data_IF_730637678410
#
_entry.id   IF_730637678410
#
_cell.length_a   1.000
_cell.length_b   1.000
_cell.length_c   1.000
_cell.angle_alpha   90.00
_cell.angle_beta   90.00
_cell.angle_gamma   90.00
#
_symmetry.space_group_name_H-M   'P 1'
#
loop_
_entity.id
_entity.type
_entity.pdbx_description
1 polymer ?
#
# COMPACT_ATOMS: atom_id res chain seq x y z
N UNK A 1 -20.87 19.79 -7.31
CA UNK A 1 -19.59 18.57 -7.81
C UNK A 1 -18.84 18.46 -6.45
N UNK A 2 -17.84 19.25 -6.30
CA UNK A 2 -16.30 19.20 -5.49
C UNK A 2 -16.87 18.38 -3.97
N UNK A 3 -17.72 19.04 -3.39
CA UNK A 3 -18.39 18.46 -1.69
C UNK A 3 -18.90 17.07 -2.25
N UNK A 4 -19.56 16.81 -3.07
CA UNK A 4 -19.82 15.62 -3.29
C UNK A 4 -18.84 14.37 -3.75
N UNK A 5 -17.99 15.22 -4.68
CA UNK A 5 -16.63 14.23 -4.61
C UNK A 5 -15.94 14.27 -3.88
N UNK A 6 -15.90 15.14 -2.86
CA UNK A 6 -14.66 15.12 -1.56
C UNK A 6 -15.38 13.45 -0.30
N UNK A 7 -17.22 13.87 -0.42
CA UNK A 7 -17.80 12.35 0.49
C UNK A 7 -17.30 11.21 -0.53
N UNK A 8 -17.46 10.75 -1.48
CA UNK A 8 -17.27 9.94 -2.30
C UNK A 8 -16.08 9.49 -1.65
N UNK A 9 -14.97 10.00 -2.08
CA UNK A 9 -13.57 9.69 -2.41
C UNK A 9 -13.36 9.49 -1.16
N UNK A 10 -13.69 9.60 0.66
CA UNK A 10 -13.49 8.81 1.70
C UNK A 10 -13.83 7.88 1.91
N UNK A 11 -15.35 7.44 1.33
CA UNK A 11 -15.76 5.80 1.35
C UNK A 11 -15.06 5.26 0.60
N UNK A 12 -14.29 5.53 -0.67
CA UNK A 12 -13.88 5.07 -1.57
C UNK A 12 -12.65 3.96 -0.71
N UNK A 13 -11.87 4.52 -0.43
CA UNK A 13 -11.25 4.22 0.91
C UNK A 13 -11.07 2.54 1.21
N UNK A 14 -12.71 2.97 1.70
CA UNK A 14 -13.16 1.15 2.67
C UNK A 14 -13.85 0.59 1.47
N UNK A 15 -13.99 0.55 0.49
CA UNK A 15 -14.59 -0.44 -0.64
C UNK A 15 -14.14 -0.32 -1.99
N UNK A 16 -12.96 0.56 -2.20
CA UNK A 16 -11.39 -0.07 -3.27
C UNK A 16 -10.36 -1.27 -2.55
N UNK A 17 -10.60 -2.45 -3.03
CA UNK A 17 -10.06 -3.43 -2.62
C UNK A 17 -8.21 -3.12 -3.17
N UNK A 18 -8.07 -2.16 -3.94
CA UNK A 18 -6.59 -1.92 -3.99
C UNK A 18 -6.11 -1.19 -2.51
N UNK A 19 -6.99 -0.26 -1.92
CA UNK A 19 -6.46 0.14 -0.97
C UNK A 19 -6.40 -0.79 0.69
N UNK A 20 -5.32 -0.21 1.38
CA UNK A 20 -5.68 -1.61 2.71
C UNK A 20 -6.51 -1.44 3.62
N UNK A 21 -7.41 -0.40 3.60
CA UNK A 21 -8.79 -0.07 4.55
C UNK A 21 -9.34 -0.83 3.82
N UNK A 22 -10.27 -1.20 2.75
CA UNK A 22 -11.00 -2.20 2.17
C UNK A 22 -11.34 -3.36 2.92
N UNK A 23 -13.18 -2.99 3.37
CA UNK A 23 -13.76 -3.29 4.42
C UNK A 23 -13.38 -5.03 4.45
N UNK A 24 -13.46 -5.92 3.34
CA UNK A 24 -12.75 -6.69 3.63
C UNK A 24 -11.59 -7.82 4.43
N UNK A 25 -10.66 -6.74 3.95
CA UNK A 25 -9.04 -6.99 5.01
C UNK A 25 -9.40 -6.04 6.66
N UNK A 26 -10.21 -5.35 6.36
CA UNK A 26 -10.48 -4.53 7.69
C UNK A 26 -11.14 -6.11 8.61
N UNK A 27 -12.25 -6.95 7.98
CA UNK A 27 -12.84 -8.07 8.15
C UNK A 27 -12.35 -8.83 8.71
N UNK A 28 -10.67 -9.16 7.92
CA UNK A 28 -10.47 -10.62 8.09
C UNK A 28 -9.17 -10.39 8.91
N UNK A 29 -8.91 -8.86 9.37
CA UNK A 29 -8.13 -8.70 10.36
C UNK A 29 -8.20 -8.63 11.62
N UNK A 30 -10.29 -8.46 11.87
CA UNK A 30 -10.62 -8.40 13.10
C UNK A 30 -10.92 -10.16 13.41
N UNK A 31 -11.13 -11.06 12.29
CA UNK A 31 -10.79 -12.43 12.74
C UNK A 31 -10.00 -13.17 13.06
N UNK A 32 -8.43 -12.65 12.55
CA UNK A 32 -7.43 -13.03 12.98
C UNK A 32 -7.56 -12.25 14.12
N UNK A 33 -7.27 -11.09 14.71
CA UNK A 33 -7.28 -10.64 15.74
C UNK A 33 -8.08 -11.36 17.13
N UNK A 34 -9.25 -11.58 16.58
CA UNK A 34 -10.10 -12.72 17.13
C UNK A 34 -9.80 -14.30 17.75
N UNK A 35 -9.46 -14.44 16.94
CA UNK A 35 -8.69 -15.90 17.03
C UNK A 35 -7.57 -16.20 17.72
N UNK A 36 -6.73 -15.16 17.55
CA UNK A 36 -5.38 -14.93 18.51
C UNK A 36 -5.67 -14.54 19.71
N UNK A 37 -6.56 -13.68 20.08
CA UNK A 37 -7.38 -13.22 21.78
C UNK A 37 -7.41 -14.74 22.08
N UNK A 38 -8.86 -15.41 21.84
CA UNK A 38 -8.98 -16.90 22.38
C UNK A 38 -8.21 -17.76 22.34
N UNK A 39 -7.54 -18.20 21.50
CA UNK A 39 -6.89 -19.52 21.01
C UNK A 39 -5.47 -19.09 21.70
N UNK A 40 -4.15 -18.06 21.34
CA UNK A 40 -3.06 -18.13 22.29
C UNK A 40 -3.19 -16.88 22.96
N UNK A 41 -3.83 -16.16 23.65
CA UNK A 41 -4.32 -15.40 24.49
C UNK A 41 -5.27 -16.03 25.61
N UNK A 42 -5.93 -16.95 25.46
CA UNK A 42 -6.81 -17.74 25.99
C UNK A 42 -7.75 -16.43 26.96
N UNK A 43 -8.19 -15.29 26.36
CA UNK A 43 -9.15 -14.70 26.60
C UNK A 43 -10.70 -14.92 26.59
N UNK A 44 -11.58 -14.90 27.11
CA UNK A 44 -13.20 -15.31 26.93
C UNK A 44 -13.34 -14.00 25.86
N UNK A 45 -14.29 -14.61 25.04
CA UNK A 45 -15.12 -13.76 24.31
C UNK A 45 -15.45 -12.63 24.26
N UNK A 46 -15.67 -12.29 25.62
CA UNK A 46 -16.20 -10.47 26.01
C UNK A 46 -15.00 -9.58 26.53
N UNK A 47 -13.69 -10.42 26.75
CA UNK A 47 -12.38 -9.71 27.03
C UNK A 47 -12.17 -9.19 25.63
N UNK A 48 -11.73 -10.24 24.61
CA UNK A 48 -11.42 -10.01 23.16
C UNK A 48 -12.31 -8.84 22.24
N UNK A 49 -13.44 -9.25 22.47
CA UNK A 49 -14.32 -7.98 22.24
C UNK A 49 -13.76 -6.91 22.80
N UNK A 50 -13.80 -6.27 24.04
CA UNK A 50 -13.54 -5.30 24.89
C UNK A 50 -12.06 -4.75 24.39
N UNK A 51 -11.31 -5.55 24.23
CA UNK A 51 -10.14 -5.35 23.91
C UNK A 51 -9.76 -4.83 22.45
N UNK A 52 -10.30 -5.68 21.17
CA UNK A 52 -10.61 -5.16 19.70
C UNK A 52 -11.18 -3.95 19.55
N UNK A 53 -12.23 -3.19 20.65
CA UNK A 53 -12.97 -2.33 20.36
C UNK A 53 -12.95 -1.12 21.49
N UNK A 54 -11.45 -1.50 22.18
CA UNK A 54 -10.97 -0.53 22.88
C UNK A 54 -11.37 1.35 22.85
N UNK A 55 -12.61 1.82 23.48
CA UNK A 55 -12.92 3.21 23.43
C UNK A 55 -11.84 3.71 23.77
N UNK A 56 -10.60 3.54 24.69
CA UNK A 56 -9.84 4.28 25.18
C UNK A 56 -8.88 4.42 23.54
N UNK A 57 -8.62 3.50 23.08
CA UNK A 57 -7.58 3.87 21.65
C UNK A 57 -8.84 4.13 21.12
N UNK A 58 -9.71 3.97 20.17
CA UNK A 58 -10.15 4.53 18.77
C UNK A 58 -10.55 5.82 19.05
N UNK A 59 -10.94 6.95 20.60
CA UNK A 59 -11.44 7.58 20.74
C UNK A 59 -10.32 8.42 21.72
N UNK A 60 -9.13 8.10 21.56
CA UNK A 60 -8.08 8.98 22.21
C UNK A 60 -8.03 9.81 21.30
N UNK A 61 -7.28 11.18 21.79
CA UNK A 61 -6.35 12.07 21.30
C UNK A 61 -5.65 12.30 19.47
N UNK A 62 -5.26 10.79 20.17
CA UNK A 62 -4.18 10.25 19.29
C UNK A 62 -4.68 9.80 17.50
N UNK A 63 -5.79 8.58 18.08
CA UNK A 63 -6.73 8.56 16.49
C UNK A 63 -7.55 9.50 15.90
N UNK A 64 -8.02 10.72 16.66
CA UNK A 64 -8.42 11.78 16.19
C UNK A 64 -8.15 13.01 15.67
N UNK A 65 -6.67 12.64 16.03
CA UNK A 65 -5.33 13.11 14.71
C UNK A 65 -5.21 12.65 13.66
N UNK A 66 -5.32 10.94 13.58
CA UNK A 66 -4.94 10.70 12.88
C UNK A 66 -6.51 10.87 11.44
N UNK A 67 -7.56 10.65 11.91
CA UNK A 67 -8.27 11.19 11.69
C UNK A 67 -8.71 12.25 10.62
N UNK A 68 -8.09 13.30 11.54
CA UNK A 68 -8.14 14.96 10.88
C UNK A 68 -7.27 14.94 9.73
N UNK A 69 -6.20 14.27 9.86
CA UNK A 69 -5.29 14.26 9.05
C UNK A 69 -5.68 13.31 7.54
N UNK A 70 -6.01 12.26 7.47
CA UNK A 70 -6.82 11.37 6.69
C UNK A 70 -7.53 12.65 5.85
N UNK A 71 -8.66 13.38 6.59
CA UNK A 71 -9.47 14.16 5.60
C UNK A 71 -8.76 15.38 5.24
N UNK A 72 -7.73 16.15 5.81
CA UNK A 72 -6.80 17.35 5.29
C UNK A 72 -6.04 16.61 3.75
N UNK A 73 -5.50 15.41 4.02
CA UNK A 73 -4.69 13.99 2.98
C UNK A 73 -5.90 14.36 1.74
N UNK A 74 -6.78 13.69 2.24
CA UNK A 74 -8.14 13.45 0.98
C UNK A 74 -7.86 14.63 0.23
N UNK A 75 -8.89 16.19 1.32
CA UNK A 75 -8.60 17.56 0.32
C UNK A 75 -7.75 17.77 -0.30
N UNK A 76 -6.66 17.74 -0.30
CA UNK A 76 -5.36 17.86 -0.53
C UNK A 76 -5.06 16.93 -1.68
N UNK A 77 -5.04 15.97 -2.02
CA UNK A 77 -5.19 14.95 -2.63
C UNK A 77 -5.72 15.09 -4.10
N UNK A 78 -7.20 15.63 -3.83
CA UNK A 78 -8.10 16.03 -4.76
C UNK A 78 -7.58 16.97 -5.90
N UNK A 79 -7.39 18.38 -5.00
CA UNK A 79 -6.55 19.05 -5.64
C UNK A 79 -5.13 18.81 -6.28
N UNK A 80 -4.34 18.02 -6.08
CA UNK A 80 -2.96 18.08 -6.36
C UNK A 80 -3.06 16.61 -7.15
N UNK A 81 -3.94 15.77 -7.50
CA UNK A 81 -3.28 14.47 -8.28
C UNK A 81 -3.46 14.49 -9.41
N UNK A 82 -4.43 15.35 -10.00
CA UNK A 82 -4.23 15.43 -11.47
C UNK A 82 -2.64 16.31 -12.31
N UNK A 83 -2.27 17.09 -11.53
CA UNK A 83 -1.01 17.75 -11.49
C UNK A 83 0.34 16.73 -11.45
N UNK A 84 -0.40 15.57 -10.72
CA UNK A 84 0.79 14.31 -10.51
C UNK A 84 1.30 13.83 -11.84
N UNK A 85 2.76 13.51 -11.93
CA UNK A 85 2.83 12.61 -12.60
C UNK A 85 2.67 11.51 -12.80
N UNK A 86 2.31 10.79 -13.44
CA UNK A 86 1.24 9.39 -13.73
C UNK A 86 2.38 8.14 -14.12
N UNK A 87 1.91 6.84 -13.80
CA UNK A 87 2.85 5.97 -14.33
C UNK A 87 2.17 5.69 -15.98
N UNK A 88 1.27 6.43 -16.26
CA UNK A 88 1.77 5.89 -17.56
C UNK A 88 2.10 6.80 -18.56
N UNK A 89 3.02 8.12 -18.09
CA UNK A 89 3.36 9.23 -18.97
C UNK A 89 4.88 8.55 -18.46
N UNK A 90 5.17 8.19 -17.51
CA UNK A 90 6.59 7.50 -17.01
C UNK A 90 7.00 6.32 -18.51
N UNK A 91 5.81 5.57 -18.31
CA UNK A 91 5.84 4.35 -19.01
C UNK A 91 5.95 4.83 -20.78
N UNK A 92 5.48 5.33 -20.96
CA UNK A 92 5.33 5.83 -22.25
C UNK A 92 7.09 6.44 -23.03
N UNK A 93 7.48 7.37 -21.89
CA UNK A 93 8.48 8.05 -21.94
C UNK A 93 9.76 7.22 -21.86
N UNK A 94 9.55 6.38 -21.12
CA UNK A 94 10.61 5.15 -21.21
C UNK A 94 10.53 4.07 -22.21
N UNK A 95 9.16 3.83 -22.42
CA UNK A 95 9.22 3.20 -23.59
C UNK A 95 10.07 3.72 -25.25
N UNK A 96 9.80 4.86 -25.20
CA UNK A 96 10.15 5.20 -26.36
C UNK A 96 11.91 5.64 -26.10
N UNK A 97 12.53 5.83 -24.79
CA UNK A 97 13.74 5.64 -24.96
C UNK A 97 14.21 4.31 -25.31
N UNK A 98 13.73 2.94 -24.77
CA UNK A 98 14.07 2.07 -25.29
C UNK A 98 13.97 1.99 -26.63
N UNK A 99 12.90 2.45 -27.32
CA UNK A 99 12.84 1.65 -28.74
C UNK A 99 14.08 2.56 -29.43
N UNK A 100 14.81 3.61 -28.97
CA UNK A 100 16.04 4.74 -29.44
C UNK A 100 17.37 4.15 -29.51
N UNK A 101 17.09 3.08 -28.35
CA UNK A 101 18.16 2.07 -28.33
C UNK A 101 18.39 0.86 -29.17
N UNK A 102 19.89 0.91 -29.98
CA UNK A 102 19.71 -0.66 -30.40
C UNK A 102 20.41 -1.12 -29.82
N UNK A 103 19.80 -2.32 -29.36
CA UNK A 103 19.88 -3.35 -27.98
C UNK A 103 20.58 -4.31 -28.86
N UNK A 104 20.73 -4.66 -30.23
CA UNK A 104 21.03 -5.98 -31.33
C UNK A 104 19.26 -6.56 -31.31
N UNK A 105 19.54 -7.88 -31.80
CA UNK A 105 18.31 -8.82 -32.22
C UNK A 105 18.59 -9.56 -30.98
N UNK A 106 17.74 -9.26 -30.25
CA UNK A 106 17.78 -10.02 -28.54
C UNK A 106 16.13 -11.21 -29.14
N UNK A 107 16.40 -12.19 -29.28
CA UNK A 107 15.05 -13.49 -29.50
C UNK A 107 14.74 -13.75 -27.97
N UNK A 108 13.64 -14.33 -27.55
CA UNK A 108 13.98 -15.28 -26.43
C UNK A 108 14.07 -16.32 -27.67
N UNK A 109 14.68 -17.59 -27.18
CA UNK A 109 14.81 -18.67 -27.96
C UNK A 109 13.69 -19.13 -27.95
N UNK A 110 12.77 -19.20 -26.99
CA UNK A 110 11.56 -20.19 -27.12
C UNK A 110 10.46 -18.62 -26.41
N UNK A 111 9.31 -18.35 -27.03
CA UNK A 111 8.56 -17.32 -26.74
C UNK A 111 8.03 -17.31 -25.55
N UNK A 112 7.80 -16.86 -24.14
CA UNK A 112 7.29 -17.40 -22.89
C UNK A 112 5.74 -17.08 -23.51
N UNK A 113 4.78 -18.00 -22.87
CA UNK A 113 3.89 -18.19 -22.26
C UNK A 113 2.87 -17.16 -21.54
N UNK A 114 1.94 -16.06 -22.05
CA UNK A 114 1.23 -15.26 -21.42
C UNK A 114 1.28 -15.54 -20.05
N UNK A 115 0.72 -16.75 -19.84
CA UNK A 115 0.68 -16.97 -17.86
C UNK A 115 2.22 -16.70 -17.58
N UNK A 116 3.08 -17.11 -18.06
CA UNK A 116 4.84 -16.86 -17.55
C UNK A 116 5.07 -15.21 -17.46
N UNK A 117 4.79 -14.42 -18.81
CA UNK A 117 4.61 -13.11 -18.84
C UNK A 117 3.89 -12.65 -17.88
N UNK A 118 2.41 -12.51 -17.26
CA UNK A 118 1.57 -12.34 -16.58
C UNK A 118 2.03 -12.49 -14.80
N UNK A 119 2.55 -13.82 -14.64
CA UNK A 119 3.56 -13.87 -13.78
C UNK A 119 4.13 -13.28 -12.92
N UNK A 120 5.39 -13.18 -13.92
CA UNK A 120 6.63 -12.42 -13.64
C UNK A 120 6.74 -10.77 -14.10
N UNK A 121 5.57 -10.21 -14.38
CA UNK A 121 5.74 -8.91 -14.33
C UNK A 121 4.66 -8.26 -13.06
N UNK A 122 3.84 -8.97 -12.56
CA UNK A 122 3.10 -9.41 -11.65
C UNK A 122 3.67 -9.65 -10.45
N UNK A 123 4.66 -10.49 -9.92
CA UNK A 123 5.68 -10.78 -9.07
C UNK A 123 6.66 -9.45 -9.22
N UNK A 124 7.52 -9.15 -10.51
CA UNK A 124 8.32 -7.88 -10.72
C UNK A 124 7.64 -6.29 -9.98
N UNK A 125 6.41 -6.12 -10.10
CA UNK A 125 5.71 -5.43 -9.83
C UNK A 125 5.55 -5.00 -8.29
N UNK A 126 5.43 -5.90 -7.28
CA UNK A 126 5.04 -6.88 -6.32
C UNK A 126 6.42 -6.40 -5.78
N UNK A 127 7.79 -6.71 -6.17
CA UNK A 127 9.27 -6.95 -5.43
C UNK A 127 9.63 -5.46 -5.70
N UNK A 128 9.73 -5.16 -6.79
CA UNK A 128 9.94 -3.14 -7.27
C UNK A 128 9.58 -2.26 -6.22
N UNK A 129 8.05 -2.42 -5.81
CA UNK A 129 7.03 -1.74 -4.99
C UNK A 129 8.01 -1.50 -3.70
N UNK A 130 7.81 -3.08 -2.87
CA UNK A 130 7.94 -3.09 -1.74
C UNK A 130 9.52 -2.31 -1.40
N UNK A 131 10.47 -2.66 -2.55
CA UNK A 131 11.87 -2.24 -2.50
C UNK A 131 12.11 -0.47 -2.57
N UNK A 132 11.53 -0.18 -3.60
CA UNK A 132 11.77 1.59 -3.27
C UNK A 132 10.81 1.88 -2.90
N UNK A 133 9.73 1.60 -1.95
CA UNK A 133 8.99 1.79 -0.89
C UNK A 133 10.00 1.62 0.39
N UNK A 134 10.81 0.56 0.79
CA UNK A 134 11.89 0.81 1.41
C UNK A 134 12.91 1.34 1.40
N UNK A 135 13.43 1.77 -0.08
CA UNK A 135 14.50 2.92 -0.14
C UNK A 135 14.06 4.25 0.03
N UNK A 136 13.05 4.69 -0.33
CA UNK A 136 12.02 5.89 0.08
C UNK A 136 12.03 6.20 2.10
N UNK A 137 11.51 5.05 2.21
CA UNK A 137 11.33 5.18 3.69
C UNK A 137 12.54 5.10 4.80
N UNK A 138 13.55 4.62 4.49
CA UNK A 138 14.85 4.46 5.03
C UNK A 138 15.31 5.94 4.49
N UNK A 139 15.52 6.67 3.51
CA UNK A 139 15.75 8.27 3.13
C UNK A 139 14.97 9.27 4.35
N UNK A 140 13.68 9.21 4.67
CA UNK A 140 12.75 9.54 5.32
C UNK A 140 13.28 9.41 6.69
N UNK A 141 13.93 8.33 7.05
CA UNK A 141 14.58 7.89 8.47
C UNK A 141 15.89 8.82 8.35
N UNK A 142 16.41 9.23 7.39
CA UNK A 142 17.79 9.19 7.07
C UNK A 142 18.03 10.85 7.08
N UNK A 143 17.56 11.62 6.10
CA UNK A 143 17.63 12.76 5.71
C UNK A 143 16.63 13.80 6.68
N UNK A 144 17.57 15.10 7.67
CA UNK A 144 16.48 15.77 7.77
C UNK A 144 15.05 16.36 7.52
N UNK A 145 15.29 16.75 5.83
CA UNK A 145 14.13 16.90 5.67
C UNK A 145 12.89 16.31 5.16
N UNK A 146 13.55 14.60 5.26
CA UNK A 146 12.54 13.97 5.22
C UNK A 146 11.81 13.49 6.12
N UNK A 147 12.77 13.53 7.01
CA UNK A 147 12.21 13.40 8.30
C UNK A 147 11.09 14.10 8.82
N UNK A 148 11.44 15.21 8.58
CA UNK A 148 10.21 16.73 9.06
C UNK A 148 8.71 16.41 8.89
N UNK A 149 8.85 15.82 7.46
CA UNK A 149 7.61 14.82 6.69
C UNK A 149 7.08 14.01 7.59
N UNK A 150 8.16 12.92 7.60
CA UNK A 150 7.70 11.54 8.11
C UNK A 150 7.67 11.33 9.51
N UNK A 151 7.94 12.46 10.45
CA UNK A 151 8.07 11.88 11.92
C UNK A 151 6.31 12.66 12.03
N UNK A 152 5.55 13.19 11.11
CA UNK A 152 4.12 12.73 11.51
C UNK A 152 3.99 11.61 11.68
N UNK A 153 3.97 10.67 10.47
CA UNK A 153 3.78 9.22 11.05
C UNK A 153 3.77 8.84 12.58
N UNK A 154 5.28 9.37 12.62
CA UNK A 154 5.63 8.85 14.28
C UNK A 154 5.05 9.16 15.07
N UNK A 155 4.17 10.24 15.51
CA UNK A 155 4.44 10.65 16.26
C UNK A 155 2.51 10.57 16.98
N UNK A 156 2.13 9.32 15.82
CA UNK A 156 1.09 8.25 16.91
C UNK A 156 1.38 7.62 18.14
N UNK A 157 0.58 8.31 19.18
CA UNK A 157 0.36 7.29 20.65
C UNK A 157 -0.25 6.16 20.67
N UNK A 158 -1.24 5.91 19.77
CA UNK A 158 -2.07 4.57 19.86
C UNK A 158 -2.38 4.47 18.38
N UNK A 159 -2.48 3.10 18.11
CA UNK A 159 -2.77 2.54 16.42
C UNK A 159 -4.13 1.98 16.36
N UNK A 160 -4.16 2.63 15.35
CA UNK A 160 -5.63 2.22 14.69
C UNK A 160 -5.34 1.81 13.29
N UNK A 161 -6.30 0.90 12.72
CA UNK A 161 -5.95 0.34 11.00
C UNK A 161 -5.92 2.01 10.04
N UNK A 162 -6.28 3.37 10.58
CA UNK A 162 -6.20 4.45 9.80
C UNK A 162 -4.77 5.06 10.18
N UNK A 163 -4.56 4.92 11.12
CA UNK A 163 -3.10 5.65 11.49
C UNK A 163 -2.28 5.05 10.53
N UNK A 164 -2.60 4.48 9.67
CA UNK A 164 -1.59 4.23 8.27
C UNK A 164 -1.49 5.65 7.03
N UNK A 165 -2.55 6.09 7.38
CA UNK A 165 -2.88 7.62 7.00
C UNK A 165 -2.21 8.97 7.50
N UNK A 166 -1.65 8.83 8.66
CA UNK A 166 -1.34 9.85 9.38
C UNK A 166 0.18 9.86 8.76
N UNK A 167 0.15 10.63 7.35
CA UNK A 167 0.87 11.10 7.02
C UNK A 167 1.23 12.64 6.22
N UNK A 168 2.14 13.24 6.26
CA UNK A 168 2.45 14.82 5.97
C UNK A 168 1.86 14.40 4.64
N UNK A 169 0.98 15.51 3.73
CA UNK A 169 0.42 15.70 2.44
C UNK A 169 1.38 15.73 1.56
N UNK A 170 2.77 16.45 1.72
CA UNK A 170 3.87 16.06 1.26
C UNK A 170 4.55 14.86 0.92
N UNK A 171 4.67 14.03 2.15
CA UNK A 171 4.70 12.79 2.06
C UNK A 171 3.96 12.04 0.48
N UNK A 172 2.60 12.29 0.92
CA UNK A 172 1.85 11.45 0.14
C UNK A 172 2.48 11.61 -1.49
N UNK A 173 3.06 12.83 -1.98
CA UNK A 173 3.18 13.24 -2.97
C UNK A 173 4.53 12.56 -3.46
N UNK A 174 5.49 12.52 -2.29
CA UNK A 174 6.95 11.57 -2.67
C UNK A 174 6.54 9.96 -2.80
N UNK A 175 5.64 9.60 -2.42
CA UNK A 175 4.94 8.25 -2.42
C UNK A 175 4.20 7.81 -4.19
N UNK A 176 3.45 8.74 -4.47
CA UNK A 176 2.56 9.19 -5.70
C UNK A 176 3.79 9.10 -6.84
N UNK A 177 4.68 9.97 -6.56
CA UNK A 177 6.20 10.11 -7.48
C UNK A 177 6.66 8.70 -7.50
N UNK A 178 7.11 8.10 -6.97
CA UNK A 178 7.71 6.70 -6.40
C UNK A 178 6.81 5.89 -7.07
N UNK A 179 5.60 6.23 -6.58
CA UNK A 179 4.39 4.59 -6.98
C UNK A 179 4.83 4.87 -8.88
N UNK A 180 4.58 6.24 -9.31
CA UNK A 180 4.13 5.92 -10.74
C UNK A 180 5.60 5.67 -11.01
N UNK A 181 6.74 6.17 -10.98
CA UNK A 181 8.39 5.53 -11.18
C UNK A 181 8.41 4.39 -11.48
N UNK A 182 7.90 3.66 -10.44
CA UNK A 182 8.35 2.15 -10.15
C UNK A 182 7.49 1.07 -10.97
N UNK A 183 5.93 1.97 -11.01
CA UNK A 183 4.89 0.93 -12.09
C UNK A 183 5.12 1.70 -13.70
N UNK A 184 5.40 2.55 -13.86
CA UNK A 184 5.85 3.48 -15.20
C UNK A 184 7.14 2.52 -15.59
N UNK A 185 8.06 2.57 -15.26
CA UNK A 185 9.34 1.60 -15.23
C UNK A 185 8.92 0.08 -15.50
N UNK A 186 8.34 -0.28 -14.83
CA UNK A 186 7.52 -1.90 -14.84
C UNK A 186 7.32 -1.98 -16.23
N UNK A 187 6.00 -1.35 -16.26
CA UNK A 187 4.96 -1.71 -17.69
C UNK A 187 6.07 -1.24 -18.39
N UNK A 188 7.05 -0.29 -18.76
CA UNK A 188 7.79 0.37 -20.12
C UNK A 188 8.73 -1.36 -20.53
N UNK A 189 8.99 -1.45 -19.45
CA UNK A 189 10.34 -2.38 -19.76
C UNK A 189 9.40 -3.95 -20.08
N UNK A 190 8.57 -4.01 -19.68
CA UNK A 190 7.98 -5.36 -19.64
C UNK A 190 6.78 -5.25 -21.46
N UNK A 191 6.33 -4.29 -21.60
CA UNK A 191 5.87 -3.88 -22.91
C UNK A 191 6.52 -4.02 -24.00
N UNK A 192 7.80 -3.39 -23.78
CA UNK A 192 8.89 -3.67 -24.64
C UNK A 192 9.03 -5.04 -25.36
N UNK A 193 9.59 -5.56 -24.27
CA UNK A 193 9.80 -6.77 -24.17
C UNK A 193 9.04 -8.17 -24.84
N UNK A 194 7.55 -8.02 -24.41
CA UNK A 194 6.57 -8.93 -24.44
C UNK A 194 5.30 -8.41 -24.90
N UNK A 195 5.32 -7.14 -24.91
CA UNK A 195 4.40 -6.39 -26.01
C UNK A 195 2.69 -6.81 -25.22
N UNK A 196 1.58 -6.91 -26.29
CA UNK A 196 0.65 -7.15 -25.96
C UNK A 196 0.04 -8.00 -24.69
N UNK A 197 1.48 -9.13 -24.21
CA UNK A 197 0.89 -10.49 -23.21
C UNK A 197 1.26 -9.84 -21.95
N UNK A 198 1.60 -8.16 -21.61
CA UNK A 198 1.79 -7.81 -20.39
C UNK A 198 0.45 -7.63 -19.59
N UNK A 199 0.11 -8.17 -18.70
CA UNK A 199 -1.05 -7.93 -17.52
C UNK A 199 -1.08 -8.00 -16.59
N UNK A 200 -1.34 -7.54 -15.55
CA UNK A 200 -1.24 -7.56 -13.78
C UNK A 200 -2.41 -9.27 -13.40
N UNK A 201 -1.91 -10.17 -12.49
CA UNK A 201 -2.52 -10.97 -12.02
C UNK A 201 -3.58 -10.76 -10.97
N UNK A 202 -4.54 -10.51 -11.11
CA UNK A 202 -5.55 -9.59 -9.73
C UNK A 202 -7.08 -10.59 -9.68
N UNK A 203 -7.02 -10.34 -7.83
CA UNK A 203 -8.04 -10.61 -7.64
C UNK A 203 -8.58 -8.92 -7.31
N UNK A 204 -10.20 -8.87 -7.30
CA UNK A 204 -10.73 -8.13 -7.40
C UNK A 204 -10.20 -6.39 -7.85
N UNK A 205 -9.00 -6.78 -8.82
CA UNK A 205 -8.67 -5.47 -9.48
C UNK A 205 -7.41 -5.16 -8.98
N UNK A 206 -6.91 -6.09 -7.25
CA UNK A 206 -5.44 -5.84 -6.73
C UNK A 206 -4.73 -6.59 -7.53
N UNK A 207 -3.23 -6.27 -7.20
CA UNK A 207 -2.28 -7.19 -7.20
C UNK A 207 -2.53 -8.68 -6.51
N UNK A 208 -2.61 -9.74 -6.80
CA UNK A 208 -3.27 -10.80 -6.42
C UNK A 208 -1.52 -11.25 -4.94
N UNK A 209 -0.70 -10.92 -5.00
CA UNK A 209 0.38 -10.93 -4.27
C UNK A 209 -0.34 -9.98 -2.88
N UNK A 210 0.12 -8.58 -3.54
CA UNK A 210 -0.70 -7.59 -2.49
C UNK A 210 -2.09 -7.50 -2.07
N UNK A 211 -3.13 -8.88 -2.63
CA UNK A 211 -4.22 -8.87 -2.05
C UNK A 211 -3.99 -10.31 -0.57
N UNK A 212 -2.80 -11.15 -0.86
CA UNK A 212 -3.27 -11.80 0.06
C UNK A 212 -2.53 -11.51 0.85
N UNK A 213 -1.59 -10.89 0.32
CA UNK A 213 -1.19 -9.93 2.07
C UNK A 213 -1.66 -8.82 2.75
N UNK A 214 -2.90 -8.43 2.18
CA UNK A 214 -4.16 -7.69 2.99
C UNK A 214 -4.58 -8.79 3.70
N UNK A 215 -5.40 -9.30 2.93
CA UNK A 215 -6.07 -10.69 3.76
C UNK A 215 -5.29 -11.21 4.80
N UNK A 216 -4.35 -11.73 4.70
CA UNK A 216 -3.30 -12.24 5.75
C UNK A 216 -3.44 -11.10 7.01
N UNK A 217 -3.94 -10.50 7.73
CA UNK A 217 -3.93 -9.05 8.47
C UNK A 217 -2.72 -8.01 8.21
N UNK A 218 -2.80 -7.66 7.30
CA UNK A 218 -1.81 -6.08 7.35
C UNK A 218 -2.48 -5.13 8.16
N UNK A 219 -3.57 -5.03 8.05
CA UNK A 219 -3.82 -3.82 9.52
C UNK A 219 -3.64 -4.40 10.38
N UNK A 220 -3.21 -5.09 10.89
CA UNK A 220 -2.99 -5.77 12.14
C UNK A 220 -1.79 -4.83 12.89
N UNK A 221 -0.86 -4.56 11.93
CA UNK A 221 0.45 -3.78 12.03
C UNK A 221 -0.18 -2.42 12.53
N UNK A 222 -0.96 -1.95 12.72
CA UNK A 222 -1.26 -0.38 12.81
C UNK A 222 -2.33 -0.75 13.37
N UNK A 223 -2.27 -1.65 14.62
CA UNK A 223 -3.40 -1.96 15.59
C UNK A 223 -2.66 -1.94 17.09
N UNK A 224 -3.39 -1.83 18.48
CA UNK A 224 -2.90 -1.94 19.61
C UNK A 224 -3.33 -3.63 19.90
N UNK A 225 -3.53 -4.73 18.80
CA UNK A 225 -3.51 -5.81 18.91
C UNK A 225 -2.24 -6.18 18.87
N UNK A 226 -1.20 -6.70 19.72
CA UNK A 226 -0.30 -7.46 19.47
C UNK A 226 -0.02 -8.78 19.14
N UNK A 227 0.20 -9.14 17.73
CA UNK A 227 0.36 -9.89 17.78
C UNK A 227 2.13 -11.46 17.52
N UNK A 228 2.23 -11.95 18.07
CA UNK A 228 3.37 -12.50 17.76
C UNK A 228 3.57 -13.50 16.96
N UNK A 229 4.43 -13.43 15.79
CA UNK A 229 5.24 -14.29 15.00
C UNK A 229 5.56 -15.48 15.94
N UNK A 230 5.93 -17.20 15.11
CA UNK A 230 6.57 -18.16 16.00
C UNK A 230 7.60 -17.83 16.83
N UNK A 231 8.13 -17.93 17.84
CA UNK A 231 9.46 -17.41 18.64
C UNK A 231 10.50 -17.43 17.13
N UNK A 232 10.81 -18.55 16.92
CA UNK A 232 11.64 -19.00 16.06
C UNK A 232 12.10 -17.88 15.07
N UNK A 233 10.94 -17.24 14.34
CA UNK A 233 10.59 -16.36 13.16
C UNK A 233 11.58 -14.79 13.73
N UNK A 234 11.16 -14.45 15.13
CA UNK A 234 11.06 -13.46 15.74
C UNK A 234 12.86 -13.37 16.37
N UNK A 235 13.75 -14.27 16.20
CA UNK A 235 14.98 -14.11 17.01
C UNK A 235 15.96 -13.43 15.87
N UNK A 236 15.63 -13.07 15.02
CA UNK A 236 16.70 -11.73 14.26
C UNK A 236 16.26 -10.62 14.50
#
# INVERSE_FOLDING_TARGET
MQVFDFGISVFEHFFDPKKRLFIGYLIAALGIAFFWLLISKKLTIRHALRKIFDRSVFFSTSSRADFKVFLINRAFTLFISPLLLTQLVVATFIFNLLLEVDWGAWSFGLEPSKAVVVASFTFCVFVLDDFTKYIVHRWMHKWPLLWSLHKVHHSASHLTPITIYRTHPLEGIVFSLRSAFTQGLSIAVFFYLFGNQVDLFTVLGANVLVFAFNVAGSNLRHSHIGIQYWRWLEYI
#
